data_IF_129732218299
#
_entry.id   IF_129732218299
#
_cell.length_a   1.000
_cell.length_b   1.000
_cell.length_c   1.000
_cell.angle_alpha   90.00
_cell.angle_beta   90.00
_cell.angle_gamma   90.00
#
_symmetry.space_group_name_H-M   'P 1'
#
loop_
_entity.id
_entity.type
_entity.pdbx_description
1 polymer ?
#
# COMPACT_ATOMS: atom_id res chain seq x y z
N UNK A 1 -9.97 14.68 -3.28
CA UNK A 1 -11.01 14.52 -3.20
C UNK A 1 -11.31 13.32 -1.62
N UNK A 2 -10.03 12.33 -1.48
CA UNK A 2 -10.28 11.91 -0.63
C UNK A 2 -9.09 12.04 0.89
N UNK A 3 -10.00 11.93 1.72
CA UNK A 3 -9.25 12.38 3.23
C UNK A 3 -8.20 11.71 3.48
N UNK A 4 -8.60 10.29 3.91
CA UNK A 4 -7.75 9.60 4.00
C UNK A 4 -8.33 8.10 4.41
N UNK A 5 -7.55 7.36 3.74
CA UNK A 5 -7.85 5.46 4.07
C UNK A 5 -7.35 4.80 5.06
N UNK A 6 -7.99 4.13 5.80
CA UNK A 6 -7.66 3.19 6.18
C UNK A 6 -7.91 1.80 6.05
N UNK A 7 -6.48 1.24 6.64
CA UNK A 7 -6.57 -0.39 6.66
C UNK A 7 -6.85 -1.03 7.93
N UNK A 8 -7.59 -1.66 8.15
CA UNK A 8 -7.48 -2.79 9.73
C UNK A 8 -6.67 -3.70 9.26
N UNK A 9 -5.49 -4.20 10.62
CA UNK A 9 -4.94 -4.77 10.87
C UNK A 9 -5.00 -5.44 12.00
N UNK A 10 -4.31 -6.68 11.72
CA UNK A 10 -4.44 -7.64 13.16
C UNK A 10 -3.14 -7.03 14.45
N UNK A 11 -2.56 -6.93 13.88
CA UNK A 11 -0.82 -7.20 14.40
C UNK A 11 0.05 -5.97 13.84
N UNK A 12 -0.06 -5.09 15.03
CA UNK A 12 0.59 -3.53 14.38
C UNK A 12 2.05 -3.61 14.08
N UNK A 13 3.02 -4.92 15.04
CA UNK A 13 4.64 -4.22 14.51
C UNK A 13 4.69 -5.20 13.32
N UNK A 14 4.17 -6.25 13.04
CA UNK A 14 3.84 -6.75 11.80
C UNK A 14 3.64 -6.17 10.60
N UNK A 15 2.36 -5.06 10.64
CA UNK A 15 2.32 -4.15 9.78
C UNK A 15 3.20 -3.13 9.45
N UNK A 16 4.04 -2.72 10.94
CA UNK A 16 5.02 -1.79 10.53
C UNK A 16 5.82 -2.41 9.72
N UNK A 17 6.29 -3.15 10.35
CA UNK A 17 7.34 -4.10 9.32
C UNK A 17 7.02 -4.48 7.85
N UNK A 18 5.75 -4.23 7.25
CA UNK A 18 5.30 -4.41 6.13
C UNK A 18 5.25 -3.01 5.35
N UNK A 19 4.60 -2.46 6.26
CA UNK A 19 4.70 -0.82 5.22
C UNK A 19 5.50 0.21 4.63
N UNK A 20 6.22 0.38 6.28
CA UNK A 20 7.12 0.83 6.24
C UNK A 20 8.18 0.70 4.79
N UNK A 21 9.38 -0.26 5.20
CA UNK A 21 9.93 -0.80 4.05
C UNK A 21 9.13 -0.29 2.57
N UNK A 22 8.02 -1.32 2.39
CA UNK A 22 7.27 -1.01 0.89
C UNK A 22 7.47 0.72 0.63
N UNK A 23 6.92 1.15 1.64
CA UNK A 23 6.20 2.45 1.20
C UNK A 23 7.58 3.47 1.49
N UNK A 24 8.40 3.40 1.72
CA UNK A 24 9.64 3.87 1.56
C UNK A 24 10.21 4.06 0.15
N UNK A 25 10.44 2.29 -0.21
CA UNK A 25 10.19 2.34 -1.72
C UNK A 25 9.46 3.40 -2.33
N UNK A 26 8.54 3.90 -2.39
CA UNK A 26 7.47 4.28 -2.96
C UNK A 26 7.70 6.10 -2.74
N UNK A 27 8.61 6.33 -1.54
CA UNK A 27 8.90 7.45 -1.51
C UNK A 27 7.82 8.23 -0.41
N UNK A 28 7.28 7.22 0.30
CA UNK A 28 6.00 7.76 0.97
C UNK A 28 6.93 7.91 2.14
N UNK A 29 6.21 9.66 2.95
CA UNK A 29 6.83 9.72 4.34
C UNK A 29 5.47 9.72 5.01
N UNK A 30 6.44 8.55 6.33
CA UNK A 30 5.42 8.10 7.38
C UNK A 30 5.03 10.03 8.34
N UNK A 31 4.33 9.86 8.71
CA UNK A 31 3.71 11.16 9.22
C UNK A 31 3.30 11.19 10.49
N UNK A 32 2.81 9.69 10.73
CA UNK A 32 2.77 9.53 12.33
C UNK A 32 2.96 7.95 13.29
N UNK A 33 3.64 7.38 14.06
CA UNK A 33 3.71 6.51 14.63
C UNK A 33 3.32 6.01 15.99
N UNK A 34 2.40 5.87 16.74
CA UNK A 34 1.67 5.96 17.96
C UNK A 34 1.35 3.99 18.29
N UNK A 35 2.61 3.91 19.25
CA UNK A 35 2.77 2.37 19.71
C UNK A 35 2.09 1.84 20.45
N UNK A 36 1.30 2.71 21.18
CA UNK A 36 0.27 3.00 22.63
C UNK A 36 -1.25 2.60 22.04
N UNK A 37 -1.50 3.43 20.73
CA UNK A 37 -2.87 3.24 20.48
C UNK A 37 -3.93 2.05 19.98
N UNK A 38 -2.34 1.13 19.01
CA UNK A 38 -1.11 1.24 18.09
C UNK A 38 -2.24 1.78 16.84
N UNK A 39 -1.48 2.61 16.09
CA UNK A 39 -1.89 2.96 14.75
C UNK A 39 -0.41 3.95 14.38
N UNK A 40 -0.59 4.07 13.00
CA UNK A 40 0.64 4.92 11.98
C UNK A 40 0.04 5.18 10.76
N UNK A 41 0.09 6.57 10.47
CA UNK A 41 -0.03 7.31 8.79
C UNK A 41 1.00 7.47 8.33
N UNK A 42 0.94 7.72 7.07
CA UNK A 42 1.73 8.18 5.72
C UNK A 42 0.84 9.22 5.14
N UNK A 43 1.82 10.58 4.83
CA UNK A 43 1.46 11.37 3.90
C UNK A 43 1.57 11.28 2.57
N UNK A 44 0.45 12.17 1.68
CA UNK A 44 0.40 12.39 -0.02
C UNK A 44 1.13 13.11 -0.10
N UNK A 45 2.22 13.20 -1.37
CA UNK A 45 2.55 14.34 -2.03
C UNK A 45 2.13 15.23 -3.17
N UNK A 46 1.96 16.47 -3.37
CA UNK A 46 2.27 17.33 -2.94
C UNK A 46 1.93 17.44 -1.71
N UNK A 47 0.58 17.71 -1.16
CA UNK A 47 0.11 17.96 -0.11
C UNK A 47 -0.57 16.91 0.74
N UNK A 48 -0.32 16.46 2.29
CA UNK A 48 0.04 15.68 3.27
C UNK A 48 -1.61 15.01 2.57
N UNK A 49 -2.90 15.15 2.34
CA UNK A 49 -3.99 14.72 2.27
C UNK A 49 -4.19 13.83 0.39
N UNK A 50 -4.59 12.29 0.69
CA UNK A 50 -5.16 11.94 1.17
C UNK A 50 -4.26 11.46 2.16
N UNK A 51 -4.56 11.08 3.79
CA UNK A 51 -3.53 9.80 4.39
C UNK A 51 -3.76 8.67 4.13
N UNK A 52 -3.06 8.00 4.03
CA UNK A 52 -2.60 6.35 4.35
C UNK A 52 -2.41 5.74 5.81
N UNK A 53 -3.83 5.06 6.38
CA UNK A 53 -3.69 4.83 8.14
C UNK A 53 -3.83 3.53 8.20
N UNK A 54 -3.16 2.93 9.03
CA UNK A 54 -2.97 1.21 9.51
C UNK A 54 -3.14 1.49 11.21
N UNK A 55 -4.19 0.81 11.52
CA UNK A 55 -4.63 0.33 13.32
C UNK A 55 -5.63 -1.02 13.23
N UNK A 56 -5.86 -1.17 13.90
CA UNK A 56 -6.85 -2.34 14.59
C UNK A 56 -8.08 -1.56 14.29
N UNK A 57 -9.08 -2.52 13.49
CA UNK A 57 -10.73 -1.94 13.53
C UNK A 57 -11.28 -0.97 14.69
N UNK A 58 -11.62 -0.11 14.36
CA UNK A 58 -12.45 0.35 15.25
C UNK A 58 -13.04 -0.25 16.45
N UNK A 59 -13.69 -1.17 16.08
CA UNK A 59 -15.01 -1.81 17.26
C UNK A 59 -13.67 -2.96 17.87
N UNK A 60 -12.49 -3.06 17.33
CA UNK A 60 -11.37 -4.24 18.25
C UNK A 60 -11.92 -5.38 17.81
N UNK A 61 -12.66 -5.62 16.91
CA UNK A 61 -12.69 -7.21 16.31
C UNK A 61 -11.68 -7.33 14.98
N UNK A 62 -11.61 -8.92 14.48
CA UNK A 62 -10.89 -9.35 13.46
C UNK A 62 -10.65 -8.15 12.80
N UNK A 63 -10.03 -7.79 11.79
CA UNK A 63 -10.23 -6.80 10.67
C UNK A 63 -10.40 -8.18 9.44
N UNK A 64 -11.56 -7.57 8.51
CA UNK A 64 -11.73 -7.89 7.32
C UNK A 64 -11.97 -7.80 6.27
N UNK A 65 -10.23 -8.55 5.26
CA UNK A 65 -10.24 -7.64 4.01
C UNK A 65 -11.45 -7.86 2.87
N UNK A 66 -12.19 -6.57 2.61
CA UNK A 66 -12.71 -6.64 1.81
C UNK A 66 -13.13 -7.31 0.20
N UNK A 67 -14.06 -8.25 -0.20
CA UNK A 67 -13.91 -8.48 -1.70
C UNK A 67 -14.55 -7.55 -2.15
N UNK A 68 -13.36 -7.12 -3.49
CA UNK A 68 -13.77 -5.89 -4.56
C UNK A 68 -12.81 -4.42 -3.48
N UNK A 69 -12.51 -4.67 -2.26
CA UNK A 69 -11.59 -3.45 -2.19
C UNK A 69 -10.30 -3.56 -2.70
N UNK A 70 -9.36 -2.31 -2.78
CA UNK A 70 -8.48 -2.16 -2.93
C UNK A 70 -8.05 -0.92 -2.54
N UNK A 71 -6.74 -0.67 -2.06
CA UNK A 71 -6.01 0.28 -2.06
C UNK A 71 -4.63 0.57 -3.08
N UNK A 72 -4.36 1.18 -4.26
CA UNK A 72 -3.52 1.34 -5.23
C UNK A 72 -2.54 2.57 -5.09
N UNK A 73 -1.50 2.43 -4.80
CA UNK A 73 -0.29 3.36 -4.43
C UNK A 73 0.17 4.00 -6.04
N UNK A 74 0.55 5.22 -6.07
CA UNK A 74 1.18 5.82 -7.00
C UNK A 74 2.85 5.56 -6.91
N UNK A 75 3.21 5.19 -7.99
CA UNK A 75 4.90 5.11 -8.21
C UNK A 75 5.42 5.82 -9.43
N UNK A 76 6.16 6.74 -8.89
CA UNK A 76 6.88 7.23 -10.11
C UNK A 76 7.50 6.85 -10.90
N UNK A 77 8.03 5.31 -11.30
CA UNK A 77 8.80 4.81 -11.96
C UNK A 77 8.13 3.03 -12.03
N UNK A 78 8.73 2.89 -13.18
CA UNK A 78 8.25 0.99 -13.24
C UNK A 78 9.23 0.38 -12.35
N UNK A 79 10.49 0.99 -12.33
CA UNK A 79 11.44 -0.10 -11.26
C UNK A 79 11.26 0.30 -9.68
N UNK A 80 10.37 1.90 -9.65
CA UNK A 80 9.41 1.04 -7.95
C UNK A 80 8.64 0.22 -7.71
N UNK A 81 7.82 -0.17 -9.40
CA UNK A 81 6.64 -1.55 -8.99
C UNK A 81 7.21 -1.90 -9.09
N UNK A 82 8.33 -2.39 -9.44
CA UNK A 82 9.08 -3.52 -9.06
C UNK A 82 9.83 -3.78 -8.03
N UNK A 83 9.99 -3.10 -7.37
CA UNK A 83 10.92 -3.25 -6.28
C UNK A 83 10.23 -3.22 -5.16
N UNK A 84 8.78 -2.68 -5.06
CA UNK A 84 7.91 -2.73 -4.11
C UNK A 84 7.24 -4.14 -4.15
N UNK A 85 7.06 -4.60 -5.55
CA UNK A 85 6.30 -5.97 -5.84
C UNK A 85 7.24 -7.04 -4.96
N UNK A 86 8.80 -7.00 -5.04
CA UNK A 86 9.65 -7.92 -4.65
C UNK A 86 9.70 -7.64 -3.28
N UNK A 87 9.65 -6.60 -2.53
CA UNK A 87 10.27 -6.49 -1.30
C UNK A 87 9.07 -6.84 -0.40
N UNK A 88 7.32 -6.41 -0.92
CA UNK A 88 6.25 -6.72 -0.87
C UNK A 88 6.43 -8.54 -0.02
N UNK A 89 6.88 -9.34 -0.82
CA UNK A 89 6.41 -10.83 -1.47
C UNK A 89 7.77 -11.19 -0.25
N UNK A 90 9.03 -10.85 -0.02
CA UNK A 90 9.79 -11.03 0.77
C UNK A 90 9.25 -10.68 2.03
N UNK A 91 8.70 -9.67 2.70
CA UNK A 91 7.71 -9.47 3.94
C UNK A 91 6.64 -10.26 4.42
N UNK A 92 5.95 -11.49 3.34
CA UNK A 92 4.96 -11.99 3.64
C UNK A 92 3.67 -11.59 2.56
N UNK A 93 3.50 -10.94 1.80
CA UNK A 93 2.82 -10.60 0.77
C UNK A 93 2.82 -11.53 0.22
N UNK A 94 1.06 -11.81 -0.26
CA UNK A 94 0.67 -12.84 -1.48
C UNK A 94 0.83 -12.39 -2.63
N UNK A 95 1.44 -12.61 -4.00
CA UNK A 95 1.23 -12.03 -4.95
C UNK A 95 -0.36 -12.26 -5.71
N UNK A 96 -0.80 -10.92 -6.16
CA UNK A 96 -2.22 -11.36 -6.73
C UNK A 96 -1.83 -10.63 -8.41
N UNK A 97 -0.73 -10.47 -8.78
CA UNK A 97 0.06 -9.92 -9.86
C UNK A 97 0.85 -9.71 -10.08
N UNK A 98 2.18 -10.03 -10.91
CA UNK A 98 3.20 -9.69 -11.36
C UNK A 98 3.40 -8.13 -12.05
N UNK A 99 4.29 -7.56 -11.67
CA UNK A 99 4.31 -6.02 -12.27
C UNK A 99 4.10 -6.46 -13.46
N UNK A 100 3.81 -5.10 -14.26
CA UNK A 100 3.98 -5.58 -15.83
C UNK A 100 2.61 -4.78 -16.12
N UNK A 101 2.52 -4.37 -17.73
CA UNK A 101 1.60 -3.70 -18.46
C UNK A 101 0.04 -3.99 -18.30
N UNK A 102 -0.81 -3.44 -18.12
CA UNK A 102 -2.37 -3.62 -18.02
C UNK A 102 -3.11 -2.73 -19.01
N UNK A 103 -3.11 -2.79 -20.70
CA UNK A 103 -3.53 -1.74 -21.38
C UNK A 103 -4.57 -2.02 -21.44
N UNK A 104 -5.72 -2.92 -20.86
CA UNK A 104 -6.76 -3.00 -20.80
C UNK A 104 -6.92 -1.36 -19.76
N UNK A 105 -6.22 -0.73 -19.21
CA UNK A 105 -6.71 0.31 -18.61
C UNK A 105 -6.40 1.47 -18.73
N UNK A 106 -4.88 2.09 -19.65
CA UNK A 106 -4.38 2.88 -20.60
C UNK A 106 -3.05 2.05 -20.95
N UNK A 107 -2.49 2.53 -21.87
CA UNK A 107 -0.84 2.31 -22.63
C UNK A 107 -0.30 2.43 -21.62
N UNK A 108 0.22 3.28 -20.19
CA UNK A 108 1.35 3.46 -20.01
C UNK A 108 0.93 2.95 -18.56
N UNK A 109 -0.06 2.27 -18.19
CA UNK A 109 -0.53 1.78 -16.55
C UNK A 109 0.64 0.42 -16.29
N UNK A 110 1.07 0.48 -15.64
CA UNK A 110 2.88 -0.67 -15.02
C UNK A 110 1.70 -0.89 -13.83
N UNK A 111 1.67 -1.67 -13.35
CA UNK A 111 1.30 -2.07 -12.27
C UNK A 111 1.55 -4.13 -11.36
N UNK A 112 1.50 -3.62 -10.45
CA UNK A 112 1.50 -4.83 -9.58
C UNK A 112 0.62 -4.42 -8.48
N UNK A 113 -0.02 -6.14 -8.15
CA UNK A 113 -1.38 -6.34 -6.86
C UNK A 113 -0.29 -7.92 -6.13
N UNK A 114 -0.58 -7.27 -5.01
CA UNK A 114 -0.35 -8.28 -3.83
C UNK A 114 -1.68 -7.96 -2.51
N UNK A 115 -1.40 -9.01 -1.70
CA UNK A 115 -2.30 -9.11 -0.40
C UNK A 115 -1.45 -8.74 1.11
N UNK A 116 -1.25 -7.74 1.72
CA UNK A 116 -0.86 -7.88 2.71
C UNK A 116 -0.83 -8.94 3.81
N UNK A 117 0.35 -8.49 5.15
CA UNK A 117 0.05 -10.03 6.23
C UNK A 117 -1.44 -10.25 6.47
N UNK A 118 -2.63 -9.31 6.22
CA UNK A 118 -4.06 -9.55 7.04
C UNK A 118 -5.03 -9.61 5.46
N UNK A 119 -4.14 -9.75 4.32
CA UNK A 119 -5.42 -9.92 3.29
C UNK A 119 -5.44 -9.12 2.49
N UNK A 120 -5.67 -7.71 3.05
CA UNK A 120 -5.45 -6.83 2.90
C UNK A 120 -5.29 -6.46 0.78
N UNK A 121 -5.83 -6.20 -0.30
CA UNK A 121 -5.56 -6.30 -1.30
C UNK A 121 -4.77 -4.85 -1.54
N UNK A 122 -3.59 -4.56 -2.13
CA UNK A 122 -2.99 -3.12 -2.67
C UNK A 122 -2.87 -3.79 -4.11
N UNK A 123 -1.95 -2.49 -4.59
CA UNK A 123 -1.93 -2.11 -5.88
C UNK A 123 -0.82 -0.81 -5.75
N UNK A 124 0.51 -1.37 -7.01
CA UNK A 124 1.61 -0.32 -6.97
C UNK A 124 1.45 0.06 -8.38
N UNK A 125 1.05 1.06 -8.62
CA UNK A 125 0.97 1.61 -10.34
C UNK A 125 1.87 2.78 -10.70
N UNK A 126 2.73 2.93 -11.67
CA UNK A 126 3.07 4.19 -12.40
C UNK A 126 2.23 3.63 -13.63
N UNK A 127 1.83 5.18 -14.27
CA UNK A 127 1.19 6.15 -14.95
C UNK A 127 2.19 6.52 -16.35
N UNK A 128 3.33 7.04 -15.67
CA UNK A 128 4.52 7.29 -16.50
C UNK A 128 4.83 6.67 -17.41
N UNK A 129 4.74 7.13 -19.21
CA UNK A 129 5.30 6.52 -20.27
C UNK A 129 6.79 6.30 -20.21
N UNK A 130 7.59 5.56 -20.66
CA UNK A 130 8.67 5.10 -20.86
C UNK A 130 9.66 6.33 -21.76
N UNK A 131 10.71 7.49 -21.24
CA UNK A 131 11.35 8.09 -22.23
C UNK A 131 12.08 7.37 -22.83
#
# INVERSE_FOLDING_TARGET
>A
MLSHVFLGISDFERALAFYRPVLSVLGVKERFCEPSRPWAGWESTPGPRPLFVIARPFNGEVPQPGNGTMVAFAAATRDQVDAAHTLALSLGAVCEGRPGLRPEYHAHYYGAYFRDPDGNKLCVACHAALL
#
